data_IF_267599219727
#
_entry.id   IF_267599219727
#
_cell.length_a   1.000
_cell.length_b   1.000
_cell.length_c   1.000
_cell.angle_alpha   90.00
_cell.angle_beta   90.00
_cell.angle_gamma   90.00
#
_symmetry.space_group_name_H-M   'P 1'
#
loop_
_entity.id
_entity.type
_entity.pdbx_description
1 polymer ?
#
# COMPACT_ATOMS: atom_id res chain seq x y z
N UNK A 1 -24.61 -9.38 -8.34
CA UNK A 1 -23.55 -8.56 -6.87
C UNK A 1 -24.02 -7.56 -6.71
N UNK A 2 -23.96 -6.20 -5.61
CA UNK A 2 -24.22 -5.22 -5.91
C UNK A 2 -22.69 -5.08 -5.47
N UNK A 3 -23.01 -3.45 -6.52
CA UNK A 3 -21.39 -2.50 -6.40
C UNK A 3 -20.81 -2.64 -5.02
N UNK A 4 -21.90 -2.03 -4.19
CA UNK A 4 -21.65 -1.81 -2.21
C UNK A 4 -20.92 -3.26 -1.71
N UNK A 5 -21.25 -4.46 -2.37
CA UNK A 5 -21.07 -5.79 -2.02
C UNK A 5 -19.87 -6.09 -2.44
N UNK A 6 -19.48 -5.65 -3.42
CA UNK A 6 -18.19 -5.38 -4.07
C UNK A 6 -16.61 -4.72 -3.80
N UNK A 7 -17.65 -3.51 -4.13
CA UNK A 7 -16.54 -2.43 -3.05
C UNK A 7 -16.47 -2.25 -1.39
N UNK A 8 -16.99 -3.03 -0.82
CA UNK A 8 -16.93 -2.88 0.78
C UNK A 8 -16.56 -4.47 1.38
N UNK A 9 -17.42 -5.22 1.27
CA UNK A 9 -17.75 -6.77 1.85
C UNK A 9 -18.08 -6.01 3.61
N UNK A 10 -18.73 -5.25 3.69
CA UNK A 10 -18.90 -4.32 4.88
C UNK A 10 -19.03 -5.15 5.97
N UNK A 11 -18.28 -5.29 7.02
CA UNK A 11 -18.01 -6.39 8.49
C UNK A 11 -18.43 -7.32 8.30
N UNK A 12 -17.77 -8.24 7.10
CA UNK A 12 -17.66 -9.56 6.78
C UNK A 12 -16.17 -10.72 6.85
N UNK A 13 -15.34 -9.10 7.77
CA UNK A 13 -13.95 -9.88 7.40
C UNK A 13 -13.70 -9.30 9.45
N UNK A 14 -12.99 -10.70 10.09
CA UNK A 14 -12.29 -10.32 11.38
C UNK A 14 -11.29 -9.09 11.48
N UNK A 15 -11.67 -8.27 12.64
CA UNK A 15 -10.58 -7.39 12.82
C UNK A 15 -8.81 -8.00 12.65
N UNK A 16 -8.42 -9.11 12.42
CA UNK A 16 -6.79 -9.66 12.67
C UNK A 16 -6.61 -9.76 11.46
N UNK A 17 -7.89 -10.28 10.08
CA UNK A 17 -7.20 -10.33 8.96
C UNK A 17 -7.31 -9.28 8.10
N UNK A 18 -8.57 -8.50 8.52
CA UNK A 18 -7.96 -6.97 8.02
C UNK A 18 -6.77 -6.45 8.26
N UNK A 19 -6.20 -6.30 9.80
CA UNK A 19 -4.78 -5.48 10.05
C UNK A 19 -3.82 -6.60 9.67
N UNK A 20 -4.27 -7.18 9.16
CA UNK A 20 -2.76 -8.23 8.62
C UNK A 20 -2.77 -7.91 7.04
N UNK A 21 -4.12 -7.65 6.47
CA UNK A 21 -4.17 -7.42 5.29
C UNK A 21 -3.74 -6.15 4.94
N UNK A 22 -4.18 -5.37 5.98
CA UNK A 22 -3.57 -3.76 5.72
C UNK A 22 -2.06 -3.60 5.49
N UNK A 23 -2.00 -4.22 6.50
CA UNK A 23 0.17 -4.25 6.82
C UNK A 23 0.74 -4.90 5.25
N UNK A 24 0.55 -6.25 5.08
CA UNK A 24 0.65 -6.94 4.17
C UNK A 24 0.46 -5.80 2.47
N UNK A 25 -0.70 -5.29 2.51
CA UNK A 25 -0.78 -4.26 1.36
C UNK A 25 0.61 -2.79 1.12
N UNK A 26 0.76 -2.56 2.72
CA UNK A 26 1.57 -1.64 2.66
C UNK A 26 3.03 -2.00 2.76
N UNK A 27 3.73 -3.57 3.33
CA UNK A 27 4.77 -3.90 2.85
C UNK A 27 5.16 -5.18 1.79
N UNK A 28 5.51 -4.22 0.81
CA UNK A 28 5.20 -4.83 -0.42
C UNK A 28 6.86 -5.18 -0.64
N UNK A 29 7.27 -5.82 -1.97
CA UNK A 29 8.59 -6.56 -2.82
C UNK A 29 9.42 -5.60 -2.50
N UNK A 30 9.50 -4.43 -2.33
CA UNK A 30 9.99 -3.13 -1.99
C UNK A 30 10.96 -2.98 -0.85
N UNK A 31 10.68 -3.92 0.36
CA UNK A 31 11.37 -4.37 1.28
C UNK A 31 12.90 -5.50 1.61
N UNK A 32 12.80 -6.31 -0.15
CA UNK A 32 13.88 -7.09 -0.33
C UNK A 32 14.95 -6.26 -0.66
N UNK A 33 14.90 -5.31 -1.11
CA UNK A 33 16.13 -4.10 -1.15
C UNK A 33 16.47 -3.09 -0.64
N UNK A 34 15.51 -2.53 0.06
CA UNK A 34 15.51 -1.49 1.07
C UNK A 34 16.04 -1.50 2.17
N UNK A 35 15.82 -2.62 3.00
CA UNK A 35 16.25 -2.84 4.21
C UNK A 35 17.79 -3.17 4.34
N UNK A 36 18.43 -4.55 3.13
CA UNK A 36 19.64 -4.75 2.99
C UNK A 36 20.54 -3.91 3.03
N UNK A 37 19.73 -2.49 1.78
CA UNK A 37 20.39 -0.82 1.36
C UNK A 37 21.08 -0.53 2.41
N UNK A 38 19.85 -0.18 2.92
CA UNK A 38 19.51 0.52 4.14
C UNK A 38 20.46 0.08 5.47
N UNK A 39 20.84 -1.18 5.80
CA UNK A 39 22.00 -2.01 6.51
C UNK A 39 23.03 -1.80 6.01
N UNK A 40 23.24 -2.09 4.64
CA UNK A 40 24.55 -1.89 4.17
C UNK A 40 25.13 -0.52 4.13
N UNK A 41 24.53 0.65 3.72
CA UNK A 41 25.15 2.26 4.10
C UNK A 41 25.00 2.87 5.62
N UNK A 42 23.97 2.37 5.89
CA UNK A 42 23.91 3.03 7.86
C UNK A 42 24.05 2.09 9.14
N UNK A 43 24.28 0.77 8.59
CA UNK A 43 24.03 -0.09 9.94
C UNK A 43 23.35 -0.84 10.23
N UNK A 44 23.12 -1.34 11.64
CA UNK A 44 22.23 -1.73 12.09
C UNK A 44 21.19 -0.70 12.93
N UNK A 45 21.73 0.34 13.26
CA UNK A 45 20.73 1.66 13.77
C UNK A 45 20.41 2.22 12.88
N UNK A 46 20.84 2.67 11.53
CA UNK A 46 20.18 2.96 10.49
C UNK A 46 19.01 2.20 10.19
N UNK A 47 18.91 1.07 9.81
CA UNK A 47 18.04 -0.07 9.88
C UNK A 47 16.83 -0.17 10.83
N UNK A 48 17.44 -0.44 12.44
CA UNK A 48 16.37 0.25 13.53
C UNK A 48 15.56 1.21 13.32
N UNK A 49 16.27 2.57 13.07
CA UNK A 49 15.37 4.01 12.78
C UNK A 49 14.65 3.77 11.70
N UNK A 50 15.01 3.07 10.49
CA UNK A 50 13.97 3.19 9.20
C UNK A 50 12.92 2.05 9.79
N UNK A 51 12.92 0.48 10.34
CA UNK A 51 12.21 0.19 10.85
C UNK A 51 10.99 0.44 11.83
N UNK A 52 11.39 1.26 12.84
CA UNK A 52 10.74 2.63 13.66
C UNK A 52 10.05 2.97 13.18
N UNK A 53 10.46 4.02 11.87
CA UNK A 53 9.73 4.55 11.21
C UNK A 53 8.52 4.22 10.30
N UNK A 54 8.55 2.84 9.82
CA UNK A 54 8.15 2.12 9.14
C UNK A 54 6.53 1.84 10.08
N UNK A 55 6.64 1.28 11.27
CA UNK A 55 5.95 1.25 12.52
C UNK A 55 4.96 2.36 12.86
N UNK A 56 5.43 3.37 12.46
CA UNK A 56 4.66 4.30 13.23
C UNK A 56 3.61 5.06 12.27
N UNK A 57 3.46 5.04 11.33
CA UNK A 57 2.17 5.77 10.68
C UNK A 57 1.30 4.44 11.22
N UNK A 58 1.63 2.91 11.18
CA UNK A 58 0.78 1.92 11.33
C UNK A 58 0.22 2.71 12.90
N UNK A 59 0.71 2.33 13.90
CA UNK A 59 0.43 3.02 15.29
C UNK A 59 -0.31 4.47 15.28
N UNK A 60 0.25 5.11 14.44
CA UNK A 60 -0.79 6.79 14.36
C UNK A 60 -2.43 6.10 13.83
N UNK A 61 -2.27 5.52 12.77
CA UNK A 61 -3.49 4.89 12.27
C UNK A 61 -4.20 4.17 13.39
N UNK A 62 -4.11 3.16 13.99
CA UNK A 62 -4.67 2.04 15.21
C UNK A 62 -5.70 3.34 16.13
N UNK A 63 -5.03 4.47 16.40
CA UNK A 63 -5.65 5.68 17.54
C UNK A 63 -6.51 6.56 16.23
N UNK A 64 -6.23 7.23 15.62
CA UNK A 64 -7.03 7.88 14.25
C UNK A 64 -8.24 7.22 13.95
N UNK A 65 -8.48 5.80 13.09
CA UNK A 65 -9.04 4.85 12.74
C UNK A 65 -10.60 5.05 13.07
N UNK A 66 -10.32 4.55 14.69
CA UNK A 66 -11.18 4.83 15.26
C UNK A 66 -12.13 6.52 15.09
N UNK A 67 -11.85 7.23 15.13
CA UNK A 67 -12.23 8.53 15.02
C UNK A 67 -12.95 8.90 13.91
N UNK A 68 -12.09 8.48 12.91
CA UNK A 68 -12.60 8.59 11.53
C UNK A 68 -13.76 7.79 11.34
N UNK A 69 -13.78 6.64 11.54
CA UNK A 69 -15.06 5.87 11.86
C UNK A 69 -16.22 6.29 12.23
N UNK A 70 -15.96 6.87 13.52
CA UNK A 70 -17.29 7.26 14.59
C UNK A 70 -18.03 8.86 13.27
N UNK A 71 -16.76 9.11 12.88
CA UNK A 71 -17.26 10.76 12.29
C UNK A 71 -18.09 10.51 10.86
N UNK A 72 -17.69 9.22 10.05
CA UNK A 72 -18.01 8.77 8.77
C UNK A 72 -18.73 7.30 9.43
N UNK A 73 -19.78 6.99 9.57
CA UNK A 73 -20.22 5.80 9.87
C UNK A 73 -20.19 4.80 8.23
N UNK A 74 -20.71 5.79 7.40
CA UNK A 74 -21.36 5.04 5.92
C UNK A 74 -19.78 5.00 5.20
N UNK A 75 -19.07 5.86 4.98
CA UNK A 75 -18.18 6.29 4.18
C UNK A 75 -17.24 5.31 3.95
N UNK A 76 -16.49 4.94 3.15
CA UNK A 76 -16.03 3.70 2.29
C UNK A 76 -14.44 4.15 2.44
N UNK A 77 -14.01 5.12 2.12
CA UNK A 77 -12.67 5.28 1.88
C UNK A 77 -12.34 6.90 2.78
N UNK A 78 -11.11 7.16 3.12
CA UNK A 78 -10.55 8.22 3.64
C UNK A 78 -11.05 9.43 2.53
N UNK A 79 -10.40 9.41 1.55
CA UNK A 79 -11.47 10.50 0.66
C UNK A 79 -12.63 10.77 0.70
N UNK A 80 -13.74 9.97 1.07
CA UNK A 80 -15.03 10.46 1.17
C UNK A 80 -15.00 11.19 2.52
N UNK A 81 -14.02 10.69 3.08
CA UNK A 81 -14.63 11.40 4.77
C UNK A 81 -13.59 12.93 4.35
N UNK A 82 -12.74 13.28 3.82
CA UNK A 82 -12.30 14.49 3.19
C UNK A 82 -12.67 15.28 2.78
N UNK A 83 -14.00 14.71 1.27
CA UNK A 83 -15.06 14.82 0.67
C UNK A 83 -16.09 15.81 1.74
N UNK A 84 -16.26 14.89 2.67
CA UNK A 84 -17.27 15.41 3.99
C UNK A 84 -16.85 16.46 4.89
N UNK A 85 -15.96 16.28 5.16
CA UNK A 85 -14.99 17.31 5.96
C UNK A 85 -14.54 18.76 5.37
N UNK A 86 -13.97 19.04 4.39
CA UNK A 86 -13.06 19.73 3.64
C UNK A 86 -13.48 20.61 2.40
N UNK A 87 -14.63 19.86 1.75
CA UNK A 87 -15.51 19.91 0.09
C UNK A 87 -14.68 19.23 -0.68
N UNK A 88 -15.13 19.88 -1.72
CA UNK A 88 -15.19 18.91 -3.33
C UNK A 88 -13.45 19.07 -3.60
N UNK A 89 -12.72 20.19 -3.75
CA UNK A 89 -11.59 20.40 -4.38
C UNK A 89 -10.83 19.27 -3.45
N UNK A 90 -10.86 19.38 -2.05
CA UNK A 90 -9.76 18.43 -1.40
C UNK A 90 -9.96 17.16 -1.78
N UNK A 91 -10.74 17.03 -1.94
CA UNK A 91 -11.63 15.32 -2.08
C UNK A 91 -11.16 14.93 -3.78
N UNK A 92 -10.19 16.10 -4.84
CA UNK A 92 -9.76 15.93 -6.28
C UNK A 92 -8.70 16.04 -5.99
N UNK A 93 -8.18 17.03 -4.97
CA UNK A 93 -6.35 17.06 -5.12
C UNK A 93 -5.84 15.94 -4.32
N UNK A 94 -6.67 15.23 -3.20
CA UNK A 94 -5.90 14.44 -2.60
C UNK A 94 -6.52 12.80 -3.26
N UNK A 95 -7.45 12.97 -4.03
CA UNK A 95 -7.56 11.68 -5.04
C UNK A 95 -6.59 11.25 -6.13
N UNK A 96 -6.61 12.75 -6.53
CA UNK A 96 -4.86 13.04 -7.55
C UNK A 96 -3.68 12.39 -7.18
N UNK A 97 -3.61 12.87 -5.62
CA UNK A 97 -2.21 12.41 -4.96
C UNK A 97 -1.98 10.80 -4.90
N UNK A 98 -3.33 10.26 -4.40
CA UNK A 98 -3.64 9.01 -4.01
C UNK A 98 -3.62 8.04 -5.41
N UNK A 99 -4.15 8.26 -6.50
CA UNK A 99 -3.76 7.74 -7.70
C UNK A 99 -2.37 7.64 -7.90
N UNK A 100 -1.16 9.09 -8.58
CA UNK A 100 -0.16 9.06 -8.06
C UNK A 100 0.63 8.39 -7.40
N UNK A 101 0.44 8.20 -5.98
CA UNK A 101 1.05 7.62 -5.20
C UNK A 101 1.13 6.47 -5.64
N UNK A 102 0.03 5.92 -5.70
CA UNK A 102 -0.09 4.34 -6.15
C UNK A 102 0.48 3.64 -7.07
N UNK A 103 0.41 4.84 -8.35
CA UNK A 103 1.23 4.37 -9.64
C UNK A 103 2.95 4.23 -9.17
N UNK A 104 3.17 5.49 -8.56
CA UNK A 104 4.87 5.11 -8.35
C UNK A 104 4.75 3.55 -7.45
N UNK A 105 4.42 3.08 -6.38
CA UNK A 105 4.23 1.96 -5.57
C UNK A 105 3.93 0.98 -6.81
N UNK A 106 3.29 0.73 -7.60
CA UNK A 106 3.16 0.07 -8.15
C UNK A 106 4.42 -0.90 -9.60
N UNK A 107 5.04 0.81 -9.82
CA UNK A 107 6.14 1.06 -10.63
C UNK A 107 7.26 0.32 -9.83
N UNK A 108 7.56 0.49 -8.47
CA UNK A 108 8.45 0.20 -7.77
C UNK A 108 8.24 -1.09 -7.11
N UNK A 109 7.23 -1.78 -6.98
CA UNK A 109 6.76 -3.30 -6.93
C UNK A 109 7.31 -3.51 -8.12
N UNK A 110 6.73 -3.94 -9.50
CA UNK A 110 7.43 -4.06 -10.73
C UNK A 110 8.54 -4.35 -10.58
N UNK A 111 9.85 -3.14 -10.81
CA UNK A 111 10.77 -2.74 -10.70
C UNK A 111 11.31 -3.73 -9.65
N UNK A 112 11.34 -3.84 -8.30
CA UNK A 112 11.56 -4.82 -7.27
C UNK A 112 11.75 -6.07 -7.82
N UNK A 113 10.43 -6.65 -8.08
CA UNK A 113 10.11 -8.18 -8.51
C UNK A 113 11.05 -8.56 -10.00
N UNK A 114 11.47 -7.45 -10.88
CA UNK A 114 12.49 -7.95 -12.09
C UNK A 114 13.65 -7.90 -11.43
N UNK A 115 14.60 -7.18 -10.37
CA UNK A 115 15.43 -6.98 -9.84
C UNK A 115 15.90 -8.50 -9.41
N UNK A 116 14.81 -8.71 -8.32
CA UNK A 116 14.58 -9.74 -7.82
C UNK A 116 15.08 -11.07 -8.65
N UNK A 117 14.43 -11.09 -9.62
CA UNK A 117 14.72 -12.15 -10.46
C UNK A 117 15.58 -12.29 -11.21
N UNK A 118 16.07 -11.17 -11.32
CA UNK A 118 17.80 -11.13 -12.23
C UNK A 118 18.79 -11.61 -11.27
N UNK A 119 18.54 -10.84 -9.95
CA UNK A 119 19.45 -11.15 -9.05
C UNK A 119 19.70 -12.65 -8.73
N UNK A 120 18.53 -13.38 -8.41
CA UNK A 120 18.23 -15.03 -8.42
C UNK A 120 18.02 -15.85 -9.44
N UNK A 121 18.15 -15.95 -10.64
CA UNK A 121 17.85 -16.24 -11.67
C UNK A 121 18.88 -15.81 -12.87
N UNK A 122 19.36 -14.85 -12.98
CA UNK A 122 20.08 -13.88 -14.02
C UNK A 122 19.25 -13.86 -15.58
N UNK A 123 17.95 -13.65 -15.57
CA UNK A 123 16.74 -13.39 -16.38
C UNK A 123 16.85 -11.99 -16.57
N UNK A 124 16.70 -11.57 -17.69
CA UNK A 124 16.89 -9.91 -18.30
C UNK A 124 15.95 -9.57 -17.50
N UNK A 125 15.22 -8.61 -16.52
CA UNK A 125 14.53 -7.87 -16.06
C UNK A 125 12.90 -7.67 -16.76
N UNK A 126 13.14 -7.23 -17.78
CA UNK A 126 12.06 -6.89 -18.33
C UNK A 126 11.07 -7.89 -18.94
N UNK A 127 11.62 -9.27 -19.12
CA UNK A 127 10.70 -10.35 -19.85
C UNK A 127 9.68 -10.15 -18.44
N UNK A 128 10.11 -10.50 -16.79
CA UNK A 128 9.18 -10.79 -15.71
C UNK A 128 8.06 -9.58 -15.57
N UNK A 129 8.99 -8.59 -15.73
CA UNK A 129 8.22 -7.41 -15.51
C UNK A 129 6.58 -7.15 -16.50
N UNK A 130 6.72 -7.69 -17.79
CA UNK A 130 6.01 -7.45 -18.82
C UNK A 130 4.84 -9.09 -18.73
N UNK A 131 5.59 -9.60 -18.52
CA UNK A 131 4.71 -10.89 -17.99
C UNK A 131 3.60 -11.31 -16.78
N UNK A 132 4.11 -10.50 -15.97
CA UNK A 132 3.51 -10.26 -14.28
C UNK A 132 2.09 -9.01 -14.41
N UNK A 133 3.02 -7.90 -15.42
CA UNK A 133 1.78 -7.45 -15.29
C UNK A 133 0.78 -6.71 -16.63
N UNK A 134 0.69 -8.28 -17.67
CA UNK A 134 0.19 -8.54 -18.75
C UNK A 134 -0.73 -9.40 -18.14
N UNK A 135 -0.42 -10.45 -16.84
CA UNK A 135 -1.18 -11.93 -16.36
C UNK A 135 -2.05 -10.95 -15.15
N UNK A 136 -1.47 -9.86 -14.63
CA UNK A 136 -2.18 -8.93 -13.70
C UNK A 136 -3.27 -8.20 -14.18
N UNK A 137 -2.74 -7.64 -15.54
CA UNK A 137 -3.78 -7.48 -16.01
C UNK A 137 -5.19 -7.65 -16.68
N UNK A 138 -5.03 -8.90 -16.30
CA UNK A 138 -5.61 -9.95 -17.47
C UNK A 138 -7.19 -10.50 -16.26
N UNK A 139 -6.32 -10.59 -15.41
CA UNK A 139 -6.94 -11.47 -14.24
C UNK A 139 -7.72 -10.03 -13.36
N UNK A 140 -7.45 -9.24 -13.13
CA UNK A 140 -8.55 -8.05 -13.11
C UNK A 140 -9.09 -7.29 -13.06
#
# INVERSE_FOLDING_TARGET
>A
MSKDQFLTARSTQTWKALGINFYVAGVGSWILFTLPTTAAYYGIYGLIAYVVACIFPSFVLMFIGPLIRKKCPNGVTITEFIKHRYGRLCHACVGIMVVFYMSISYISELTALGSTLTATYGINSTIPIIITALVTTIYT
#
